data_IF_103519384694
#
_entry.id   IF_103519384694
#
_cell.length_a   1.000
_cell.length_b   1.000
_cell.length_c   1.000
_cell.angle_alpha   90.00
_cell.angle_beta   90.00
_cell.angle_gamma   90.00
#
_symmetry.space_group_name_H-M   'P 1'
#
loop_
_entity.id
_entity.type
_entity.pdbx_description
1 polymer ?
#
# COMPACT_ATOMS: atom_id res chain seq x y z
N UNK A 1 -4.21 -9.09 -29.86
CA UNK A 1 -3.49 -8.68 -28.60
C UNK A 1 -2.97 -7.79 -28.03
N UNK A 2 -3.31 -6.52 -28.45
CA UNK A 2 -3.01 -5.28 -28.03
C UNK A 2 -3.51 -5.57 -26.36
N UNK A 3 -5.34 -5.89 -25.94
CA UNK A 3 -5.56 -5.42 -24.89
C UNK A 3 -5.00 -6.76 -24.23
N UNK A 4 -4.86 -7.50 -24.42
CA UNK A 4 -4.04 -8.87 -23.68
C UNK A 4 -2.63 -8.43 -23.24
N UNK A 5 -1.77 -8.11 -24.20
CA UNK A 5 -0.27 -7.41 -23.49
C UNK A 5 -0.84 -6.36 -22.76
N UNK A 6 -0.88 -5.45 -22.64
CA UNK A 6 -1.48 -4.64 -21.48
C UNK A 6 -2.04 -5.28 -20.07
N UNK A 7 -3.36 -5.97 -20.42
CA UNK A 7 -3.43 -6.37 -19.14
C UNK A 7 -2.52 -7.27 -18.57
N UNK A 8 -1.33 -7.90 -18.99
CA UNK A 8 -0.46 -9.14 -18.60
C UNK A 8 0.50 -8.14 -18.52
N UNK A 9 1.86 -7.88 -19.82
CA UNK A 9 2.41 -7.55 -18.97
C UNK A 9 2.83 -6.05 -18.86
N UNK A 10 1.88 -5.34 -19.22
CA UNK A 10 2.17 -3.78 -18.30
C UNK A 10 1.59 -3.67 -16.78
N UNK A 11 0.97 -4.38 -16.43
CA UNK A 11 0.16 -4.67 -15.41
C UNK A 11 1.44 -5.14 -14.11
N UNK A 12 2.00 -6.34 -15.09
CA UNK A 12 3.12 -7.03 -14.02
C UNK A 12 4.43 -6.01 -14.08
N UNK A 13 4.83 -5.57 -15.07
CA UNK A 13 5.80 -4.88 -15.57
C UNK A 13 5.42 -3.25 -14.30
N UNK A 14 4.81 -2.56 -14.49
CA UNK A 14 4.66 -1.83 -13.14
C UNK A 14 4.73 -2.02 -11.69
N UNK A 15 3.89 -3.50 -11.60
CA UNK A 15 4.57 -4.23 -10.60
C UNK A 15 6.08 -4.22 -9.76
N UNK A 16 6.24 -4.98 -10.98
CA UNK A 16 7.82 -5.21 -10.78
C UNK A 16 8.42 -4.20 -10.42
N UNK A 17 8.13 -2.50 -11.34
CA UNK A 17 9.13 -1.78 -10.70
C UNK A 17 8.47 -1.10 -9.54
N UNK A 18 7.27 -1.35 -8.95
CA UNK A 18 7.30 -1.12 -7.53
C UNK A 18 7.79 -2.04 -6.40
N UNK A 19 7.75 -3.68 -6.76
CA UNK A 19 8.62 -4.35 -5.80
C UNK A 19 10.43 -3.96 -5.96
N UNK A 20 10.66 -3.61 -7.18
CA UNK A 20 12.32 -3.49 -6.50
C UNK A 20 12.65 -1.83 -6.75
N UNK A 21 11.36 -1.16 -6.37
CA UNK A 21 11.81 0.60 -6.20
C UNK A 21 12.55 1.10 -7.24
N UNK A 22 11.89 1.06 -8.44
CA UNK A 22 12.24 1.88 -9.56
C UNK A 22 11.02 2.76 -9.68
N UNK A 23 11.07 3.64 -8.90
CA UNK A 23 9.69 4.67 -8.90
C UNK A 23 9.92 5.64 -9.91
N UNK A 24 10.98 5.85 -10.47
CA UNK A 24 10.62 6.95 -11.75
C UNK A 24 10.39 6.28 -12.82
N UNK A 25 10.38 5.01 -12.71
CA UNK A 25 10.02 4.28 -14.06
C UNK A 25 8.59 3.84 -14.22
N UNK A 26 7.98 3.80 -12.95
CA UNK A 26 6.73 3.14 -12.29
C UNK A 26 6.01 4.09 -12.69
N UNK A 27 6.44 5.82 -12.21
CA UNK A 27 5.81 6.69 -12.67
C UNK A 27 5.36 7.06 -14.02
N UNK A 28 6.81 6.96 -14.71
CA UNK A 28 6.87 7.65 -16.27
C UNK A 28 5.58 6.25 -16.90
N UNK A 29 5.48 5.43 -16.78
CA UNK A 29 4.66 4.41 -17.18
C UNK A 29 3.12 4.83 -17.06
N UNK A 30 2.49 5.86 -15.70
CA UNK A 30 1.00 5.88 -15.43
C UNK A 30 0.13 6.86 -16.24
N UNK A 31 1.37 7.61 -17.52
CA UNK A 31 -0.47 8.20 -18.19
C UNK A 31 -0.66 7.35 -19.37
N UNK A 32 0.48 6.23 -19.60
CA UNK A 32 0.29 5.56 -21.10
C UNK A 32 -0.99 4.27 -20.63
N UNK A 33 -0.77 3.82 -19.22
CA UNK A 33 -1.67 2.92 -18.48
C UNK A 33 -3.05 3.91 -18.45
N UNK A 34 -3.24 4.91 -18.08
CA UNK A 34 -4.54 5.82 -17.64
C UNK A 34 -5.28 5.70 -18.88
N UNK A 35 -4.52 6.47 -20.23
CA UNK A 35 -5.24 5.68 -21.35
C UNK A 35 -5.53 4.50 -22.25
N UNK A 36 -4.96 3.48 -21.52
CA UNK A 36 -5.23 1.98 -22.09
C UNK A 36 -6.50 1.61 -21.30
N UNK A 37 -6.41 2.14 -19.83
CA UNK A 37 -7.38 1.73 -19.03
C UNK A 37 -8.74 2.09 -19.33
N UNK A 38 -8.83 3.07 -19.67
CA UNK A 38 -10.00 3.87 -20.80
C UNK A 38 -10.30 3.31 -21.83
N UNK A 39 -9.40 2.61 -22.72
CA UNK A 39 -9.32 1.77 -23.87
C UNK A 39 -9.87 0.39 -23.53
N UNK A 40 -9.35 -0.27 -23.19
CA UNK A 40 -9.94 -1.52 -22.75
C UNK A 40 -10.52 -1.75 -22.02
N UNK A 41 -11.45 -0.95 -21.51
CA UNK A 41 -12.29 -0.89 -19.91
C UNK A 41 -13.10 -2.11 -20.01
N UNK A 42 -13.63 -2.54 -21.31
CA UNK A 42 -14.65 -4.05 -21.26
C UNK A 42 -13.62 -5.16 -21.54
N UNK A 43 -12.25 -4.95 -21.93
CA UNK A 43 -11.87 -6.15 -21.95
C UNK A 43 -10.59 -6.67 -20.76
N UNK A 44 -10.07 -5.19 -20.12
CA UNK A 44 -9.54 -5.48 -18.67
C UNK A 44 -10.25 -6.48 -17.42
N UNK A 45 -9.64 -7.93 -17.23
CA UNK A 45 -11.05 -8.60 -16.55
C UNK A 45 -10.53 -7.26 -14.38
N UNK A 46 -11.69 -7.84 -14.16
CA UNK A 46 -11.34 -7.40 -12.53
C UNK A 46 -10.50 -7.40 -11.88
N UNK A 47 -9.62 -8.39 -12.05
CA UNK A 47 -8.48 -8.51 -10.62
C UNK A 47 -7.47 -7.74 -11.74
N UNK A 48 -6.89 -7.32 -13.11
CA UNK A 48 -6.14 -6.44 -13.67
C UNK A 48 -6.42 -5.37 -13.47
N UNK A 49 -7.72 -4.92 -13.60
CA UNK A 49 -8.13 -3.37 -12.82
C UNK A 49 -7.23 -3.30 -11.21
N UNK A 50 -8.10 -4.04 -10.61
CA UNK A 50 -7.60 -3.71 -9.59
C UNK A 50 -6.05 -3.44 -9.17
N UNK A 51 -5.72 -4.35 -9.67
CA UNK A 51 -3.97 -4.41 -9.49
C UNK A 51 -3.23 -3.65 -10.17
N UNK A 52 -3.56 -2.77 -11.38
CA UNK A 52 -3.67 -1.34 -12.04
C UNK A 52 -3.71 -0.42 -10.96
N UNK A 53 -4.77 -0.29 -10.40
CA UNK A 53 -5.17 0.54 -9.59
C UNK A 53 -3.95 0.78 -8.24
N UNK A 54 -4.03 -0.92 -7.77
CA UNK A 54 -3.27 -0.23 -6.73
C UNK A 54 -1.42 -0.10 -7.09
N UNK A 55 -1.51 -1.12 -8.00
CA UNK A 55 0.10 -0.55 -8.27
C UNK A 55 0.38 0.91 -8.90
N UNK A 56 -0.46 1.55 -9.49
CA UNK A 56 -0.41 3.18 -9.61
C UNK A 56 -0.63 3.92 -8.02
N UNK A 57 -1.48 3.58 -7.32
CA UNK A 57 -1.22 3.98 -6.37
C UNK A 57 -0.16 4.17 -5.28
N UNK A 58 0.75 2.16 -5.34
CA UNK A 58 1.62 2.64 -4.88
C UNK A 58 3.01 3.41 -5.40
N UNK A 59 3.03 3.32 -6.66
CA UNK A 59 3.92 4.05 -7.82
C UNK A 59 3.31 5.71 -7.55
N UNK A 60 2.06 6.14 -7.52
CA UNK A 60 2.26 7.89 -6.50
C UNK A 60 2.75 8.21 -5.34
N UNK A 61 2.74 6.96 -4.02
CA UNK A 61 3.36 6.71 -2.79
C UNK A 61 4.74 6.67 -2.63
N UNK A 62 5.50 6.25 -3.27
CA UNK A 62 7.03 6.31 -3.71
C UNK A 62 7.74 7.55 -4.41
N UNK A 63 6.61 8.15 -4.58
CA UNK A 63 7.18 9.69 -5.53
C UNK A 63 6.45 10.23 -4.66
N UNK A 64 6.05 10.53 -3.60
CA UNK A 64 5.59 11.56 -2.47
C UNK A 64 4.02 11.95 -2.90
N UNK A 65 3.71 11.56 -4.16
CA UNK A 65 2.16 12.31 -4.83
C UNK A 65 0.85 11.28 -3.56
N UNK A 66 0.92 12.19 -2.79
CA UNK A 66 0.25 11.54 -1.57
C UNK A 66 -1.74 11.53 -2.04
N UNK A 67 -2.01 12.59 -2.29
CA UNK A 67 -3.24 13.27 -2.96
C UNK A 67 -3.30 12.37 -4.28
N UNK A 68 -2.38 12.28 -5.25
CA UNK A 68 -2.59 10.97 -6.16
C UNK A 68 -2.57 9.54 -5.77
N UNK A 69 -1.81 8.90 -4.86
CA UNK A 69 -2.12 7.83 -4.73
C UNK A 69 -4.15 7.37 -3.67
N UNK A 70 -3.74 8.27 -3.22
CA UNK A 70 -5.13 8.18 -2.11
C UNK A 70 -6.20 8.21 -3.30
N UNK A 71 -6.49 8.93 -4.28
CA UNK A 71 -7.29 9.18 -5.53
C UNK A 71 -7.39 7.92 -6.41
N UNK A 72 -6.50 7.29 -6.14
CA UNK A 72 -6.26 5.74 -6.89
C UNK A 72 -6.66 4.84 -5.75
N UNK A 73 -6.80 4.89 -4.40
CA UNK A 73 -6.52 3.56 -3.56
C UNK A 73 -8.38 4.41 -3.39
N UNK A 74 -8.94 5.01 -3.60
CA UNK A 74 -9.94 5.47 -3.33
C UNK A 74 -11.15 4.89 -4.64
N UNK A 75 -10.29 4.53 -5.84
CA UNK A 75 -11.11 4.22 -6.48
C UNK A 75 -11.07 2.64 -6.82
N UNK A 76 -10.01 2.28 -6.33
CA UNK A 76 -9.69 0.89 -6.02
C UNK A 76 -10.62 0.05 -5.02
N UNK A 77 -10.99 1.06 -3.83
CA UNK A 77 -11.46 0.52 -2.66
C UNK A 77 -13.01 0.43 -2.71
N UNK A 78 -13.68 1.37 -4.06
CA UNK A 78 -15.41 1.30 -4.60
C UNK A 78 -15.70 0.62 -5.27
N UNK A 79 -13.97 0.38 -6.59
CA UNK A 79 -14.69 -0.52 -7.79
C UNK A 79 -14.59 -1.85 -7.01
N UNK A 80 -14.42 -2.76 -6.03
CA UNK A 80 -13.85 -3.86 -5.92
C UNK A 80 -15.29 -4.42 -5.14
N UNK A 81 -16.01 -5.25 -5.59
CA UNK A 81 -16.94 -6.05 -5.01
C UNK A 81 -16.80 -7.32 -4.22
N UNK A 82 -16.56 -6.99 -3.34
CA UNK A 82 -16.14 -8.29 -2.26
C UNK A 82 -17.48 -9.46 -2.57
N UNK A 83 -16.20 -10.59 -3.20
CA UNK A 83 -16.38 -11.75 -3.27
C UNK A 83 -15.75 -13.00 -2.22
N UNK A 84 -16.05 -13.55 -1.25
CA UNK A 84 -15.28 -13.82 0.08
C UNK A 84 -14.78 -15.35 -0.63
N UNK A 85 -13.53 -15.38 0.08
CA UNK A 85 -12.45 -16.34 -0.65
C UNK A 85 -12.07 -16.21 -2.26
N UNK A 86 -12.11 -15.04 -2.81
CA UNK A 86 -10.77 -14.97 -4.07
C UNK A 86 -9.31 -14.26 -4.00
N UNK A 87 -8.70 -13.84 -4.88
CA UNK A 87 -7.29 -13.86 -4.57
C UNK A 87 -7.89 -12.42 -5.16
N UNK A 88 -9.02 -11.79 -5.36
CA UNK A 88 -9.05 -10.18 -5.27
C UNK A 88 -9.27 -9.80 -3.51
N UNK A 89 -9.69 -10.62 -2.66
CA UNK A 89 -10.33 -10.45 -1.07
C UNK A 89 -9.09 -9.91 -0.21
N UNK A 90 -7.31 -11.02 -0.54
CA UNK A 90 -6.51 -10.87 -0.48
C UNK A 90 -5.96 -9.08 -0.96
N UNK A 91 -6.23 -8.90 -2.29
CA UNK A 91 -5.55 -7.83 -2.73
C UNK A 91 -5.98 -6.47 -1.82
N UNK A 92 -7.24 -6.72 -2.37
CA UNK A 92 -8.42 -5.55 -1.52
C UNK A 92 -7.88 -5.90 0.16
N UNK A 93 -8.07 -6.46 0.51
CA UNK A 93 -7.56 -6.65 2.46
C UNK A 93 -5.91 -5.46 2.44
N UNK A 94 -5.05 -5.71 1.83
CA UNK A 94 -4.00 -4.44 1.83
C UNK A 94 -3.92 -3.62 1.49
N UNK A 95 -4.69 -2.98 0.33
CA UNK A 95 -5.61 -1.86 -0.50
C UNK A 95 -5.97 -0.92 0.79
N UNK A 96 -6.46 -1.29 1.66
CA UNK A 96 -6.81 -0.68 2.86
C UNK A 96 -5.41 -0.49 3.93
N UNK A 97 -4.94 -1.17 4.32
CA UNK A 97 -3.57 -0.98 5.02
C UNK A 97 -2.56 0.03 4.43
N UNK A 98 -2.58 -0.02 2.94
CA UNK A 98 -1.79 0.78 1.77
C UNK A 98 -2.23 2.02 1.70
N UNK A 99 -3.85 2.19 2.09
CA UNK A 99 -4.54 3.19 1.76
C UNK A 99 -4.50 3.97 3.58
N UNK A 100 -4.59 3.82 4.50
CA UNK A 100 -4.26 4.12 5.92
C UNK A 100 -2.53 5.00 5.77
N UNK A 101 -1.27 3.80 5.49
CA UNK A 101 -0.58 4.51 5.10
C UNK A 101 -0.70 5.84 4.22
N UNK A 102 -1.19 5.69 2.91
CA UNK A 102 -1.08 6.97 2.21
C UNK A 102 -1.72 8.18 2.74
N UNK A 103 -2.78 8.18 3.91
CA UNK A 103 -3.44 9.18 4.27
C UNK A 103 -2.66 9.57 5.04
N UNK A 104 -1.74 8.39 6.61
CA UNK A 104 -0.44 9.33 7.65
C UNK A 104 0.31 9.72 6.52
N UNK A 105 0.82 9.75 5.60
CA UNK A 105 2.16 9.83 4.63
C UNK A 105 1.64 11.48 4.47
N UNK A 106 0.43 11.47 3.93
CA UNK A 106 -0.37 12.99 3.47
C UNK A 106 -0.17 13.85 4.50
N UNK A 107 -0.18 13.09 5.99
CA UNK A 107 -0.68 14.25 7.05
C UNK A 107 -2.31 14.33 7.30
N UNK A 108 -3.29 13.72 6.60
CA UNK A 108 -4.85 13.35 6.59
C UNK A 108 -5.09 12.81 8.45
N UNK A 109 -4.52 13.55 8.88
CA UNK A 109 -4.40 12.79 10.44
C UNK A 109 -5.94 12.74 11.03
N UNK A 110 -7.26 14.07 10.40
CA UNK A 110 -8.34 13.79 11.07
C UNK A 110 -9.32 12.76 10.39
N UNK A 111 -8.87 12.53 8.94
CA UNK A 111 -9.15 11.58 8.37
C UNK A 111 -9.25 10.35 8.55
N UNK A 112 -7.49 10.11 8.94
CA UNK A 112 -7.11 9.04 9.60
C UNK A 112 -8.23 7.74 10.72
N UNK A 113 -8.81 8.92 11.46
CA UNK A 113 -9.81 8.64 12.79
C UNK A 113 -11.32 8.06 12.57
N UNK A 114 -11.53 8.18 11.34
CA UNK A 114 -12.66 7.87 10.87
C UNK A 114 -12.49 6.82 9.99
N UNK A 115 -11.34 6.79 9.14
CA UNK A 115 -10.90 5.79 8.33
C UNK A 115 -10.71 4.13 8.90
N UNK A 116 -9.96 4.07 9.97
CA UNK A 116 -9.29 3.38 10.95
C UNK A 116 -10.88 2.62 11.28
N UNK A 117 -12.15 3.21 11.44
CA UNK A 117 -12.95 2.34 12.24
C UNK A 117 -13.37 1.61 10.84
N UNK A 118 -13.57 2.27 9.82
CA UNK A 118 -14.20 1.73 8.17
C UNK A 118 -13.22 0.50 7.55
N UNK A 119 -12.14 0.84 8.07
CA UNK A 119 -11.24 -0.22 7.56
C UNK A 119 -10.96 -1.12 8.51
N UNK A 120 -10.80 -1.06 9.59
CA UNK A 120 -10.80 -2.47 10.66
C UNK A 120 -12.25 -3.55 10.12
N UNK A 121 -13.37 -2.68 10.01
CA UNK A 121 -14.86 -3.20 9.80
C UNK A 121 -14.65 -3.69 8.62
N UNK A 122 -14.13 -3.40 7.28
CA UNK A 122 -14.10 -3.61 6.01
C UNK A 122 -13.13 -4.87 5.88
N UNK A 123 -11.73 -5.09 6.81
CA UNK A 123 -10.94 -6.33 7.20
C UNK A 123 -11.42 -7.24 7.55
N UNK A 124 -12.41 -7.26 8.45
CA UNK A 124 -12.99 -8.43 9.46
C UNK A 124 -13.62 -9.18 8.71
N UNK A 125 -14.56 -8.27 7.78
CA UNK A 125 -15.48 -8.79 6.59
C UNK A 125 -14.50 -10.35 5.90
N UNK A 126 -13.25 -10.27 5.42
CA UNK A 126 -12.57 -11.05 5.06
C UNK A 126 -11.95 -11.91 5.42
N UNK A 127 -11.18 -11.53 6.79
CA UNK A 127 -10.58 -12.52 7.73
C UNK A 127 -10.03 -11.61 9.02
N UNK A 128 -9.70 -12.30 10.23
CA UNK A 128 -9.83 -11.99 11.63
C UNK A 128 -7.97 -10.98 11.08
N UNK A 129 -8.31 -10.06 11.62
CA UNK A 129 -6.64 -9.09 11.77
C UNK A 129 -5.61 -10.03 12.35
N UNK A 130 -4.27 -10.01 11.65
CA UNK A 130 -3.11 -10.40 11.98
C UNK A 130 -2.95 -10.06 13.34
N UNK A 131 -1.60 -10.22 14.37
CA UNK A 131 -1.10 -9.04 14.83
C UNK A 131 -0.63 -8.30 14.12
N UNK A 132 0.36 -8.55 13.25
CA UNK A 132 0.75 -7.60 12.19
C UNK A 132 -0.20 -6.46 12.01
N UNK A 133 -1.12 -6.90 11.30
CA UNK A 133 -2.35 -5.44 10.94
C UNK A 133 -2.55 -4.79 11.96
N UNK A 134 -3.14 -5.32 13.06
CA UNK A 134 -3.15 -4.84 14.51
C UNK A 134 -2.52 -3.77 14.95
N UNK A 135 -1.14 -4.24 14.72
CA UNK A 135 -0.07 -3.77 14.98
C UNK A 135 -0.06 -1.81 14.24
N UNK A 136 0.22 -2.48 13.03
CA UNK A 136 0.31 -1.22 12.11
C UNK A 136 -0.72 -0.03 12.07
N UNK A 137 -1.99 -0.74 12.20
CA UNK A 137 -3.14 0.12 12.42
C UNK A 137 -3.50 0.82 13.82
N UNK A 138 -3.11 0.13 14.63
CA UNK A 138 -2.87 0.90 16.07
C UNK A 138 -1.84 2.31 15.80
N UNK A 139 -0.73 1.84 15.92
CA UNK A 139 0.14 2.78 15.42
C UNK A 139 -0.26 3.98 14.91
N UNK A 140 -0.89 3.90 13.65
CA UNK A 140 -1.17 4.83 12.64
C UNK A 140 -2.35 5.81 13.31
N UNK A 141 -3.33 4.94 13.88
CA UNK A 141 -4.09 5.81 14.64
C UNK A 141 -3.29 6.35 15.84
N UNK A 142 -2.71 6.07 16.78
CA UNK A 142 -1.98 6.45 17.82
C UNK A 142 -0.91 7.31 17.45
N UNK A 143 -0.48 7.78 16.27
CA UNK A 143 0.27 8.90 15.63
C UNK A 143 -0.16 9.88 15.26
N UNK A 144 -1.31 9.52 14.60
CA UNK A 144 -2.13 10.92 14.08
C UNK A 144 -2.98 11.75 15.39
N UNK A 145 -3.45 10.19 16.07
CA UNK A 145 -4.30 10.93 17.46
C UNK A 145 -3.37 12.16 18.37
N UNK A 146 -2.11 11.65 18.49
CA UNK A 146 -1.20 12.38 19.66
C UNK A 146 -0.37 13.28 18.95
N UNK A 147 -0.40 13.78 17.64
CA UNK A 147 -0.13 15.03 16.84
C UNK A 147 1.45 15.23 17.35
N UNK A 148 2.47 13.58 17.43
CA UNK A 148 3.61 13.79 18.27
C UNK A 148 4.41 14.96 17.24
N UNK A 149 4.91 15.80 17.76
CA UNK A 149 5.60 16.99 17.38
C UNK A 149 6.78 17.14 17.19
N UNK A 150 7.54 16.50 18.18
CA UNK A 150 9.19 16.31 18.01
C UNK A 150 9.36 15.05 17.38
N UNK A 151 10.39 15.33 16.26
CA UNK A 151 10.74 14.35 15.34
C UNK A 151 11.27 13.36 15.75
N UNK A 152 12.26 13.33 17.15
CA UNK A 152 12.61 12.30 18.01
C UNK A 152 11.96 11.40 18.53
N UNK A 153 10.38 12.12 18.82
CA UNK A 153 9.90 11.59 19.37
C UNK A 153 9.17 10.20 18.32
N UNK A 154 8.46 10.64 17.17
CA UNK A 154 8.37 10.18 16.17
C UNK A 154 9.04 9.00 15.72
N UNK A 155 10.48 9.55 15.81
CA UNK A 155 11.31 8.22 15.61
C UNK A 155 11.65 7.26 16.43
N UNK A 156 11.71 7.17 17.45
CA UNK A 156 11.18 6.43 18.68
C UNK A 156 10.32 5.91 18.42
N UNK A 157 8.82 6.21 18.03
CA UNK A 157 7.47 5.09 17.81
C UNK A 157 7.64 4.85 16.72
N UNK A 158 8.35 4.72 15.57
CA UNK A 158 8.75 3.70 14.54
C UNK A 158 9.65 2.71 14.76
N UNK A 159 10.71 2.87 15.50
CA UNK A 159 12.03 2.27 16.00
C UNK A 159 10.73 0.99 17.17
N UNK A 160 10.65 1.71 18.17
CA UNK A 160 9.20 0.54 19.02
C UNK A 160 8.27 -0.37 17.79
N UNK A 161 7.52 0.56 17.54
CA UNK A 161 6.62 -0.41 16.11
C UNK A 161 7.42 -1.70 15.24
N UNK A 162 8.81 -0.98 14.82
CA UNK A 162 9.91 -2.07 14.13
C UNK A 162 10.01 -3.25 15.19
N UNK A 163 10.29 -3.20 15.97
CA UNK A 163 11.02 -4.18 17.01
C UNK A 163 9.77 -4.66 17.43
N UNK A 164 8.22 -4.76 17.85
CA UNK A 164 7.89 -5.25 17.85
C UNK A 164 7.01 -6.31 16.81
N UNK A 165 7.33 -5.55 15.26
CA UNK A 165 6.82 -6.49 14.37
C UNK A 165 7.93 -7.16 14.16
N UNK A 166 9.43 -6.82 14.40
CA UNK A 166 9.94 -8.18 14.05
C UNK A 166 9.85 -9.28 14.69
N UNK A 167 9.49 -9.16 16.23
CA UNK A 167 8.73 -10.67 17.30
C UNK A 167 7.73 -11.15 16.48
N UNK A 168 6.62 -10.40 15.81
CA UNK A 168 5.23 -10.70 15.31
C UNK A 168 5.88 -11.69 14.57
N UNK A 169 6.09 -11.27 13.38
CA UNK A 169 7.34 -12.22 12.17
C UNK A 169 7.51 -13.60 12.29
N UNK A 170 8.21 -13.47 14.03
CA UNK A 170 8.86 -14.91 14.03
C UNK A 170 7.59 -16.18 14.19
N UNK A 171 6.39 -15.72 14.10
CA UNK A 171 5.34 -16.57 13.42
C UNK A 171 5.02 -16.79 11.88
N UNK A 172 4.97 -17.59 11.49
CA UNK A 172 5.22 -17.52 9.88
C UNK A 172 3.70 -17.07 9.49
N UNK A 173 2.68 -17.74 10.33
CA UNK A 173 1.03 -17.19 9.99
C UNK A 173 1.35 -15.18 9.55
N UNK A 174 1.88 -14.47 10.45
CA UNK A 174 1.95 -13.36 10.57
C UNK A 174 2.60 -12.42 9.14
N UNK A 175 3.55 -13.26 8.67
CA UNK A 175 4.70 -12.99 7.32
C UNK A 175 3.16 -12.95 6.13
N UNK A 176 2.18 -12.81 6.26
CA UNK A 176 1.44 -12.54 4.39
C UNK A 176 1.35 -11.47 4.08
N UNK A 177 1.38 -10.40 5.34
CA UNK A 177 1.00 -8.70 5.06
C UNK A 177 2.63 -8.78 4.19
N UNK A 178 3.36 -9.16 4.43
CA UNK A 178 4.73 -8.87 3.97
C UNK A 178 5.11 -8.85 2.18
N UNK A 179 3.88 -9.84 2.00
CA UNK A 179 4.23 -10.31 0.31
C UNK A 179 3.49 -9.01 -0.65
N UNK A 180 2.72 -8.15 0.03
CA UNK A 180 1.80 -7.43 -0.65
C UNK A 180 2.39 -5.76 -0.68
N UNK A 181 3.35 -5.42 0.69
CA UNK A 181 3.73 -4.26 0.68
C UNK A 181 4.83 -4.52 1.69
N UNK A 182 6.17 -3.43 1.32
CA UNK A 182 7.55 -3.86 2.21
C UNK A 182 7.30 -2.51 3.50
N UNK A 183 6.54 -2.92 4.76
CA UNK A 183 5.73 -2.21 5.76
C UNK A 183 6.94 -1.81 6.45
N UNK A 184 8.48 -2.58 6.26
CA UNK A 184 9.77 -2.34 6.99
C UNK A 184 10.46 -1.06 6.05
N UNK A 185 10.33 -1.28 5.04
CA UNK A 185 10.89 -0.57 4.23
C UNK A 185 10.78 1.25 3.94
N UNK A 186 8.91 0.82 4.74
CA UNK A 186 8.01 1.84 5.01
C UNK A 186 8.56 3.16 6.55
N UNK A 187 8.97 1.62 7.52
CA UNK A 187 9.16 2.63 8.56
C UNK A 187 10.51 2.76 8.77
N UNK A 188 11.08 2.13 7.90
CA UNK A 188 13.06 2.02 8.13
C UNK A 188 13.17 3.42 7.50
N UNK A 189 12.26 4.28 6.26
CA UNK A 189 12.20 5.47 5.59
C UNK A 189 11.77 6.60 6.78
N UNK A 190 10.98 6.17 7.86
CA UNK A 190 10.61 7.25 8.62
C UNK A 190 11.99 7.37 9.80
N UNK A 191 12.54 6.26 9.93
CA UNK A 191 13.95 6.64 11.06
C UNK A 191 14.71 6.41 10.18
N UNK A 192 15.60 6.15 8.73
CA UNK A 192 16.53 7.54 8.74
C UNK A 192 15.97 8.33 8.17
N UNK A 193 15.11 8.59 7.63
CA UNK A 193 14.59 9.53 7.04
C UNK A 193 15.01 10.04 5.55
N UNK A 194 14.92 8.61 4.90
CA UNK A 194 15.16 8.28 3.07
C UNK A 194 13.97 8.38 2.40
N UNK A 195 13.84 8.24 0.90
CA UNK A 195 12.69 7.82 0.29
C UNK A 195 12.76 6.22 0.58
N UNK A 196 11.16 5.86 0.85
CA UNK A 196 10.89 5.01 0.84
C UNK A 196 11.44 3.71 -0.33
N UNK A 197 11.08 3.89 -1.75
CA UNK A 197 11.82 3.11 -2.90
C UNK A 197 13.49 3.34 -2.96
N UNK A 198 14.25 4.38 -2.29
CA UNK A 198 15.37 4.09 -2.57
C UNK A 198 15.63 2.56 -1.26
N UNK A 199 14.71 2.95 -0.31
CA UNK A 199 15.36 1.63 0.87
C UNK A 199 14.96 0.11 0.21
N UNK A 200 13.84 0.07 -0.49
CA UNK A 200 13.68 -1.03 -1.09
C UNK A 200 14.54 -1.41 -2.37
N UNK A 201 14.69 -0.45 -2.98
CA UNK A 201 16.05 -0.70 -4.42
C UNK A 201 17.18 -1.49 -3.36
N UNK A 202 17.68 -0.40 -2.31
CA UNK A 202 19.16 -0.98 -1.90
C UNK A 202 18.58 -2.39 -1.49
N UNK A 203 17.58 -2.92 -1.00
CA UNK A 203 17.60 -3.89 0.06
C UNK A 203 17.18 -5.36 -1.54
N UNK A 204 16.73 -4.80 -2.71
CA UNK A 204 16.30 -5.50 -3.41
C UNK A 204 17.62 -6.09 -4.30
N UNK A 205 18.51 -5.09 -4.37
CA UNK A 205 19.60 -4.73 -5.73
C UNK A 205 20.97 -5.43 -4.80
N UNK A 206 21.21 -4.65 -3.54
CA UNK A 206 22.24 -4.90 -2.82
C UNK A 206 22.39 -6.18 -1.90
#
# INVERSE_FOLDING_TARGET
YKPLLFNVTTCYELGIYCEIGEEKKALAMIPEIEKNLKLYDTETNEINKLLFYLNIAIAYLFNEKYSKSIYWLNIFLNDYNIKKNDVGSNIYYYGHLINMIAHFEAKNYDSINYLYNQSVNNLKKIRPLSKFDEAILKFIKKMASQKIALKKEQINAFKELRSMLEEVIKDPKETISLHFFDFFAWIDSHIENENMAFLIRKKKLG
#
